data_IF_404989168322
#
_entry.id   IF_404989168322
#
_cell.length_a   1.000
_cell.length_b   1.000
_cell.length_c   1.000
_cell.angle_alpha   90.00
_cell.angle_beta   90.00
_cell.angle_gamma   90.00
#
_symmetry.space_group_name_H-M   'P 1'
#
loop_
_entity.id
_entity.type
_entity.pdbx_description
1 polymer ?
#
# COMPACT_ATOMS: atom_id res chain seq x y z
N UNK A 1 15.42 -7.02 2.49
CA UNK A 1 15.01 -7.75 1.64
C UNK A 1 13.86 -7.85 2.49
N UNK A 2 13.27 -8.86 1.26
CA UNK A 2 12.01 -9.13 1.68
C UNK A 2 11.74 -10.62 2.04
N UNK A 3 11.54 -10.60 3.54
CA UNK A 3 12.13 -12.22 4.32
C UNK A 3 10.17 -12.91 4.09
N UNK A 4 9.68 -14.15 4.46
CA UNK A 4 8.60 -14.79 4.70
C UNK A 4 8.83 -15.54 6.38
N UNK A 5 7.69 -15.49 7.16
CA UNK A 5 7.23 -15.94 8.43
C UNK A 5 6.12 -16.91 8.28
N UNK A 6 5.94 -18.05 7.80
CA UNK A 6 4.49 -18.71 8.24
C UNK A 6 3.94 -19.00 10.01
N UNK A 7 3.27 -19.02 10.05
CA UNK A 7 3.14 -19.16 11.48
C UNK A 7 1.28 -19.84 11.75
N UNK A 8 1.20 -21.05 12.09
CA UNK A 8 -0.31 -21.11 11.87
C UNK A 8 -1.41 -21.08 10.43
N UNK A 9 -2.19 -20.36 10.94
CA UNK A 9 -3.15 -20.27 9.49
C UNK A 9 -2.54 -18.99 9.31
N UNK A 10 -1.58 -18.23 9.39
CA UNK A 10 -1.07 -17.11 8.34
C UNK A 10 0.28 -17.06 8.01
N UNK A 11 0.64 -16.34 7.44
CA UNK A 11 2.06 -15.94 6.49
C UNK A 11 2.06 -14.24 6.71
N UNK A 12 2.94 -13.73 6.84
CA UNK A 12 3.66 -12.92 7.18
C UNK A 12 5.37 -12.47 6.19
N UNK A 13 5.03 -11.47 5.47
CA UNK A 13 6.15 -10.90 4.43
C UNK A 13 6.39 -10.09 5.29
N UNK A 14 8.27 -9.36 5.02
CA UNK A 14 8.08 -7.83 6.09
C UNK A 14 9.76 -8.17 5.24
N UNK A 15 9.84 -6.63 5.28
CA UNK A 15 11.45 -6.41 5.12
C UNK A 15 12.23 -6.33 6.08
N UNK A 16 13.16 -7.22 6.36
CA UNK A 16 14.47 -7.68 7.57
C UNK A 16 14.87 -6.82 7.53
N UNK A 17 15.26 -5.38 6.94
CA UNK A 17 15.72 -3.74 7.38
C UNK A 17 14.90 -3.83 8.29
N UNK A 18 13.63 -3.62 8.00
CA UNK A 18 12.85 -2.51 8.79
C UNK A 18 12.12 -3.24 9.68
N UNK A 19 11.66 -4.49 9.98
CA UNK A 19 11.14 -5.67 11.00
C UNK A 19 12.55 -6.69 11.19
N UNK A 20 13.03 -6.38 12.28
CA UNK A 20 13.80 -7.49 12.90
C UNK A 20 13.03 -9.00 13.64
N UNK A 21 11.64 -8.39 13.87
CA UNK A 21 10.68 -9.82 14.53
C UNK A 21 9.81 -9.59 13.73
N UNK A 22 9.20 -10.72 12.86
CA UNK A 22 8.13 -10.79 12.19
C UNK A 22 6.77 -11.12 13.32
N UNK A 23 5.92 -10.07 13.81
CA UNK A 23 4.58 -10.71 14.78
C UNK A 23 3.03 -10.33 14.30
N UNK A 24 2.18 -10.93 14.33
CA UNK A 24 0.71 -10.64 14.54
C UNK A 24 0.26 -8.95 14.77
N UNK A 25 1.07 -8.75 16.10
CA UNK A 25 1.04 -7.06 16.41
C UNK A 25 1.14 -6.33 15.76
N UNK A 26 2.25 -6.50 14.94
CA UNK A 26 2.31 -5.38 13.45
C UNK A 26 1.54 -4.98 12.94
N UNK A 27 0.14 -5.75 12.91
CA UNK A 27 -1.46 -5.44 11.89
C UNK A 27 -2.02 -5.27 13.16
N UNK A 28 -1.70 -5.14 14.70
CA UNK A 28 -2.96 -4.80 15.05
C UNK A 28 -2.95 -3.78 15.79
N UNK A 29 -4.01 -2.74 15.57
CA UNK A 29 -4.63 -1.35 15.60
C UNK A 29 -4.43 -1.44 17.86
N UNK A 30 -4.76 -1.88 18.03
CA UNK A 30 -4.70 -2.57 19.61
C UNK A 30 -3.75 -1.89 20.55
N UNK A 31 -2.64 -2.64 20.23
CA UNK A 31 -1.47 -2.99 20.10
C UNK A 31 -1.02 -1.60 19.94
N UNK A 32 -1.00 -0.81 18.78
CA UNK A 32 -0.29 0.12 18.43
C UNK A 32 -1.13 1.09 19.55
N UNK A 33 -2.33 1.52 20.04
CA UNK A 33 -2.77 2.25 20.42
C UNK A 33 -1.84 2.35 22.21
N UNK A 34 -2.11 1.28 22.52
CA UNK A 34 -1.86 1.05 24.00
C UNK A 34 0.08 1.89 23.73
N UNK A 35 0.70 0.74 23.28
CA UNK A 35 2.31 1.34 22.67
C UNK A 35 2.19 3.07 22.57
N UNK A 36 0.89 3.51 22.71
CA UNK A 36 1.07 5.06 22.32
C UNK A 36 1.82 5.68 20.87
N UNK A 37 1.81 4.65 19.87
CA UNK A 37 2.59 5.19 18.77
C UNK A 37 1.71 5.08 17.59
N UNK A 38 0.12 5.14 17.95
CA UNK A 38 -0.66 5.88 16.24
C UNK A 38 -0.26 7.39 16.30
N UNK A 39 -0.12 8.14 15.51
CA UNK A 39 -0.02 9.40 15.08
C UNK A 39 -0.94 9.89 13.84
N UNK A 40 -1.96 9.17 13.63
CA UNK A 40 -3.04 9.71 12.75
C UNK A 40 -3.66 8.57 12.13
N UNK A 41 -5.01 9.19 11.59
CA UNK A 41 -5.45 8.46 10.53
C UNK A 41 -6.01 8.75 8.85
N UNK A 42 -6.36 7.79 8.24
CA UNK A 42 -6.98 8.51 7.01
C UNK A 42 -8.13 7.73 6.80
N UNK A 43 -9.39 7.87 6.54
CA UNK A 43 -10.56 7.49 6.29
C UNK A 43 -10.98 7.20 4.29
N UNK A 44 -11.08 5.79 4.27
CA UNK A 44 -11.20 5.68 2.71
C UNK A 44 -12.38 4.58 2.75
N UNK A 45 -12.68 3.78 2.14
CA UNK A 45 -13.55 2.57 2.18
C UNK A 45 -13.26 1.61 3.51
N UNK A 46 -11.75 2.06 4.66
CA UNK A 46 -11.54 1.29 5.50
C UNK A 46 -10.71 2.83 6.44
N UNK A 47 -10.41 2.29 7.63
CA UNK A 47 -9.52 3.45 8.20
C UNK A 47 -8.24 2.94 8.01
N UNK A 48 -6.72 3.51 7.35
CA UNK A 48 -5.86 3.47 7.36
C UNK A 48 -5.25 4.10 8.58
N UNK A 49 -4.34 3.25 9.47
CA UNK A 49 -3.69 4.55 10.31
C UNK A 49 -2.61 4.21 10.14
N UNK A 50 -2.09 5.44 10.86
CA UNK A 50 -0.88 5.97 10.61
C UNK A 50 0.16 5.35 12.32
N UNK A 51 1.14 5.19 11.47
CA UNK A 51 1.68 3.99 13.24
C UNK A 51 3.38 4.25 13.46
N UNK A 52 4.03 5.04 14.33
CA UNK A 52 4.94 5.31 14.40
C UNK A 52 6.17 3.80 14.84
N UNK A 53 6.75 3.62 14.13
CA UNK A 53 8.36 2.40 14.29
C UNK A 53 9.55 3.21 14.44
N UNK A 54 10.34 2.54 15.28
CA UNK A 54 11.57 3.11 15.81
C UNK A 54 12.70 4.01 14.56
N UNK A 55 12.19 3.75 13.54
CA UNK A 55 13.09 4.60 12.07
C UNK A 55 12.20 5.16 11.25
N UNK A 56 11.12 5.04 10.99
CA UNK A 56 9.67 5.09 9.87
C UNK A 56 8.27 5.59 10.32
N UNK A 57 7.45 6.44 9.88
CA UNK A 57 6.17 5.98 9.85
C UNK A 57 5.57 5.17 8.81
N UNK A 58 4.93 4.75 9.39
CA UNK A 58 4.00 4.06 8.28
C UNK A 58 2.29 3.82 8.26
N UNK A 59 1.41 3.17 7.47
CA UNK A 59 0.27 3.43 7.32
C UNK A 59 -0.05 2.03 7.16
N UNK A 60 -0.63 1.40 8.30
CA UNK A 60 -1.40 0.03 8.26
C UNK A 60 -2.65 0.24 7.52
N UNK A 61 -3.01 -0.66 6.76
CA UNK A 61 -4.40 -0.94 5.79
C UNK A 61 -4.86 -2.34 5.91
N UNK A 62 -6.12 -2.29 6.41
CA UNK A 62 -7.00 -3.43 6.46
C UNK A 62 -7.30 -3.61 5.02
N UNK A 63 -7.51 -4.71 4.20
CA UNK A 63 -7.86 -4.57 2.83
C UNK A 63 -9.67 -5.10 3.19
N UNK A 64 -10.28 -4.07 2.45
CA UNK A 64 -11.62 -4.48 2.34
C UNK A 64 -12.65 -4.23 1.00
N UNK A 65 -13.19 -5.04 0.62
CA UNK A 65 -14.04 -5.31 -0.34
C UNK A 65 -14.58 -4.10 -0.39
N UNK A 66 -14.89 -3.38 -1.19
CA UNK A 66 -15.68 -2.12 -2.23
C UNK A 66 -17.06 -2.84 -2.75
N UNK A 67 -18.53 -1.89 -3.07
CA UNK A 67 -19.41 -2.37 -3.78
C UNK A 67 -20.81 -3.24 -2.73
N UNK A 68 -21.23 -3.75 -3.70
CA UNK A 68 -22.61 -4.03 -2.88
C UNK A 68 -22.36 -5.52 -1.73
N UNK A 69 -21.18 -6.36 -2.86
CA UNK A 69 -20.88 -7.34 -2.19
C UNK A 69 -19.71 -7.41 -0.86
N UNK A 70 -19.31 -6.23 -0.41
CA UNK A 70 -18.56 -5.63 0.64
C UNK A 70 -19.77 -5.37 1.81
N UNK A 71 -20.95 -5.25 1.29
CA UNK A 71 -21.65 -4.85 2.66
C UNK A 71 -22.47 -5.98 3.73
N UNK A 72 -22.09 -7.64 2.60
CA UNK A 72 -22.27 -8.51 3.75
C UNK A 72 -20.60 -9.25 4.30
N UNK A 73 -20.01 -8.89 2.75
CA UNK A 73 -18.53 -9.58 3.61
C UNK A 73 -17.50 -8.52 3.06
N UNK A 74 -17.10 -8.08 4.42
CA UNK A 74 -16.18 -6.80 3.89
C UNK A 74 -15.03 -7.18 3.42
N UNK A 75 -14.39 -8.23 4.20
CA UNK A 75 -12.57 -8.13 4.28
C UNK A 75 -12.09 -9.69 3.91
N UNK A 76 -13.38 -10.56 3.92
CA UNK A 76 -12.59 -11.78 3.40
C UNK A 76 -12.61 -12.38 1.74
N UNK A 77 -11.74 -12.91 1.48
CA UNK A 77 -11.12 -13.27 0.19
C UNK A 77 -11.00 -14.73 -0.46
N UNK A 78 -11.32 -15.08 -1.34
CA UNK A 78 -10.90 -16.88 -1.59
C UNK A 78 -9.51 -17.06 -1.55
N UNK A 79 -8.75 -17.82 -0.83
CA UNK A 79 -7.31 -18.21 -0.69
C UNK A 79 -7.20 -19.72 -2.14
N UNK A 80 -6.41 -19.28 -2.57
CA UNK A 80 -5.92 -19.75 -4.07
C UNK A 80 -4.21 -20.24 -3.54
N UNK A 81 -4.00 -19.82 -2.37
CA UNK A 81 -2.16 -19.83 -2.27
C UNK A 81 -1.96 -18.39 -1.75
N UNK A 82 -0.81 -18.64 -1.22
CA UNK A 82 -0.04 -17.92 -0.20
C UNK A 82 0.68 -16.49 -1.20
N UNK A 83 1.08 -16.82 -2.17
CA UNK A 83 1.57 -15.73 -3.29
C UNK A 83 0.29 -15.09 -3.59
N UNK A 84 -1.19 -15.57 -3.83
CA UNK A 84 -1.67 -15.05 -4.81
C UNK A 84 -2.86 -13.86 -3.94
N UNK A 85 -2.69 -13.74 -2.60
CA UNK A 85 -3.17 -13.24 -1.58
C UNK A 85 -2.89 -11.76 -2.72
N UNK A 86 -3.86 -10.75 -1.76
CA UNK A 86 -4.12 -9.29 -2.27
C UNK A 86 -2.48 -8.75 -2.08
N UNK A 87 -2.70 -8.99 -0.67
CA UNK A 87 -1.41 -8.21 0.14
C UNK A 87 0.31 -8.59 -0.23
N UNK A 88 -0.10 -9.77 -0.72
CA UNK A 88 1.29 -10.27 -1.45
C UNK A 88 1.59 -9.96 -2.51
N UNK A 89 0.72 -9.91 -3.30
CA UNK A 89 0.69 -9.28 -4.85
C UNK A 89 1.19 -8.04 -4.74
N UNK A 90 0.69 -7.27 -4.11
CA UNK A 90 0.90 -5.69 -4.15
C UNK A 90 2.39 -5.06 -3.56
N UNK A 91 2.49 -5.90 -2.16
CA UNK A 91 3.83 -5.84 -1.40
C UNK A 91 4.92 -6.01 -2.85
N UNK A 92 4.69 -7.15 -3.63
CA UNK A 92 6.01 -7.78 -4.99
C UNK A 92 5.42 -6.64 -5.75
N UNK A 93 4.81 -6.44 -6.31
CA UNK A 93 4.34 -4.87 -7.32
C UNK A 93 5.40 -3.55 -6.85
N UNK A 94 5.38 -3.58 -5.79
CA UNK A 94 5.91 -2.25 -4.75
C UNK A 94 7.26 -2.78 -5.34
N UNK A 95 7.60 -3.36 -4.75
CA UNK A 95 9.09 -3.79 -4.64
C UNK A 95 9.77 -3.40 -6.20
N UNK A 96 8.78 -4.01 -7.21
CA UNK A 96 9.45 -3.85 -8.79
C UNK A 96 9.23 -2.43 -8.85
N UNK A 97 8.04 -1.72 -8.61
CA UNK A 97 8.28 -0.52 -8.70
C UNK A 97 8.87 0.40 -8.46
N UNK A 98 9.62 0.67 -7.12
CA UNK A 98 10.37 1.01 -6.60
C UNK A 98 12.08 0.18 -6.84
N UNK A 99 11.86 -1.34 -7.63
CA UNK A 99 13.59 -0.93 -8.36
C UNK A 99 13.50 -0.33 -9.47
N UNK A 100 12.49 -0.28 -10.57
CA UNK A 100 12.33 0.53 -11.53
C UNK A 100 12.23 1.82 -11.06
N UNK A 101 12.51 2.63 -10.10
CA UNK A 101 13.17 3.92 -9.89
C UNK A 101 11.41 4.79 -9.88
N UNK A 102 10.24 4.10 -9.97
CA UNK A 102 8.95 4.40 -9.22
C UNK A 102 8.61 5.12 -7.99
N UNK A 103 8.27 6.38 -8.27
CA UNK A 103 8.20 6.98 -6.22
C UNK A 103 6.71 6.26 -5.81
N UNK A 104 7.11 4.77 -5.14
CA UNK A 104 5.99 4.16 -4.36
C UNK A 104 6.17 4.21 -2.91
N UNK A 105 5.02 4.36 -2.06
CA UNK A 105 5.49 3.68 -0.28
C UNK A 105 5.57 2.85 -0.55
N UNK A 106 7.23 2.78 0.15
CA UNK A 106 8.12 1.37 0.49
C UNK A 106 7.36 0.30 1.41
N UNK A 107 6.94 -0.74 1.30
CA UNK A 107 6.28 -2.06 1.69
C UNK A 107 7.40 -1.87 2.78
N UNK A 108 6.70 -2.08 4.19
CA UNK A 108 7.61 -2.81 5.21
C UNK A 108 6.90 -3.87 5.51
N UNK A 109 5.76 -4.76 5.77
CA UNK A 109 5.48 -5.87 6.01
C UNK A 109 3.88 -6.20 5.26
N UNK A 110 3.28 -7.33 5.13
CA UNK A 110 1.95 -7.48 4.40
C UNK A 110 1.49 -8.90 5.23
N UNK A 111 0.26 -9.06 5.75
CA UNK A 111 -0.14 -10.45 6.83
C UNK A 111 -1.51 -11.30 5.51
N UNK A 112 -1.47 -11.88 5.47
CA UNK A 112 -2.58 -12.47 5.12
C UNK A 112 -2.96 -13.92 6.38
N UNK A 113 -4.11 -14.28 6.79
CA UNK A 113 -4.62 -14.74 7.59
C UNK A 113 -5.56 -15.84 7.05
N UNK A 114 -5.87 -17.21 7.07
CA UNK A 114 -6.43 -18.12 6.13
C UNK A 114 -7.74 -18.43 7.19
N UNK A 115 -8.75 -18.69 6.50
CA UNK A 115 -10.04 -19.11 7.81
C UNK A 115 -10.78 -19.82 6.70
N UNK A 116 -11.03 -21.51 6.92
CA UNK A 116 -11.52 -22.20 5.76
C UNK A 116 -10.84 -21.90 4.20
N UNK A 117 -11.48 -21.96 3.42
CA UNK A 117 -11.77 -21.22 2.57
C UNK A 117 -11.26 -19.61 1.85
N UNK A 118 -11.20 -18.86 3.04
CA UNK A 118 -11.68 -17.60 2.92
C UNK A 118 -9.95 -17.32 3.19
N UNK A 119 -9.24 -15.94 3.52
CA UNK A 119 -8.50 -15.40 3.86
C UNK A 119 -8.69 -13.64 4.08
N UNK A 120 -8.00 -13.10 5.75
CA UNK A 120 -8.14 -11.71 5.43
C UNK A 120 -6.65 -10.87 5.28
N UNK A 121 -6.15 -9.86 4.97
CA UNK A 121 -5.01 -9.18 4.87
C UNK A 121 -5.10 -8.09 5.01
N UNK A 122 -3.93 -7.57 5.99
CA UNK A 122 -3.22 -6.10 6.01
C UNK A 122 -1.44 -5.81 5.58
N UNK A 123 -1.29 -4.35 4.89
CA UNK A 123 -0.37 -4.09 4.57
C UNK A 123 0.04 -3.01 5.28
N UNK A 124 1.27 -2.91 6.06
CA UNK A 124 2.08 -1.85 6.10
C UNK A 124 3.18 -1.06 5.56
N UNK A 125 2.58 -0.39 4.61
CA UNK A 125 3.99 0.53 4.08
C UNK A 125 4.01 1.42 4.78
N UNK A 126 5.20 2.52 4.21
CA UNK A 126 5.91 3.52 4.19
C UNK A 126 4.62 4.43 4.58
N UNK A 127 4.60 5.60 5.52
CA UNK A 127 3.92 6.92 5.23
C UNK A 127 4.71 7.43 4.44
N UNK A 128 3.96 8.40 3.40
CA UNK A 128 4.45 9.31 3.10
C UNK A 128 4.82 10.80 3.67
N UNK A 129 5.70 11.41 4.31
CA UNK A 129 5.35 12.30 4.98
C UNK A 129 5.21 13.76 4.56
N UNK A 130 4.43 14.60 5.37
CA UNK A 130 4.12 15.85 4.42
C UNK A 130 3.52 16.08 3.05
N UNK A 131 3.04 14.74 2.52
CA UNK A 131 2.47 14.79 1.41
C UNK A 131 0.92 14.90 1.46
N UNK A 132 0.76 15.70 0.47
CA UNK A 132 -0.91 15.97 0.12
C UNK A 132 -1.86 15.19 -1.09
N UNK A 133 -3.08 14.53 -1.37
CA UNK A 133 -3.43 14.42 -2.47
C UNK A 133 -3.50 15.97 -3.33
N UNK A 134 -3.61 15.44 -4.57
CA UNK A 134 -3.53 15.83 -5.66
C UNK A 134 -4.95 16.36 -5.69
N UNK A 135 -6.05 16.09 -5.11
CA UNK A 135 -7.12 16.62 -5.16
C UNK A 135 -7.28 17.64 -4.40
N UNK A 136 -6.52 17.33 -3.22
CA UNK A 136 -6.67 18.59 -1.96
C UNK A 136 -5.53 19.94 -2.15
N UNK A 137 -4.42 19.88 -3.01
CA UNK A 137 -4.03 20.59 -4.14
C UNK A 137 -4.94 20.88 -4.74
N UNK A 138 -5.00 20.78 -5.75
CA UNK A 138 -6.05 21.48 -6.85
C UNK A 138 -7.02 21.80 -5.98
N UNK A 139 -8.32 21.81 -5.31
CA UNK A 139 -9.05 22.50 -4.35
C UNK A 139 -8.57 24.00 -4.07
N UNK A 140 -7.36 23.89 -3.35
CA UNK A 140 -6.74 25.53 -3.28
C UNK A 140 -6.00 26.17 -4.28
N UNK A 141 -5.22 25.64 -5.09
CA UNK A 141 -4.96 26.13 -6.53
C UNK A 141 -4.60 25.40 -7.45
N UNK A 142 -4.74 26.06 -8.69
CA UNK A 142 -4.19 25.33 -9.72
C UNK A 142 -2.24 25.06 -10.13
N UNK A 143 -2.11 23.49 -10.52
CA UNK A 143 -0.81 23.36 -10.31
C UNK A 143 -0.06 24.01 -11.29
N UNK A 144 1.46 24.26 -11.27
CA UNK A 144 2.16 24.94 -12.13
C UNK A 144 2.64 23.82 -13.28
N UNK A 145 2.77 24.10 -14.51
CA UNK A 145 2.85 23.35 -15.61
C UNK A 145 3.86 22.28 -15.14
N UNK A 146 5.06 22.67 -14.64
CA UNK A 146 5.85 21.99 -14.07
C UNK A 146 5.57 20.39 -13.53
N UNK A 147 4.72 20.75 -12.83
CA UNK A 147 4.30 19.93 -11.84
C UNK A 147 3.10 18.71 -12.91
N UNK A 148 2.91 19.13 -13.36
CA UNK A 148 1.87 18.13 -14.74
C UNK A 148 2.79 17.41 -15.19
N UNK A 149 4.09 17.84 -15.71
CA UNK A 149 5.40 17.14 -16.46
C UNK A 149 5.64 16.23 -15.15
N UNK A 150 5.61 16.56 -13.96
CA UNK A 150 6.09 15.17 -12.94
C UNK A 150 5.60 14.67 -13.10
N UNK A 151 3.91 14.64 -12.63
CA UNK A 151 3.18 13.19 -12.66
C UNK A 151 3.02 12.57 -13.77
N UNK A 152 3.45 13.25 -14.94
CA UNK A 152 3.62 12.46 -16.18
C UNK A 152 4.39 11.46 -16.18
N UNK A 153 5.61 12.32 -16.01
CA UNK A 153 7.31 11.09 -15.91
C UNK A 153 6.82 10.15 -15.04
N UNK A 154 6.24 10.01 -13.94
CA UNK A 154 6.04 9.38 -12.67
C UNK A 154 5.63 8.49 -13.26
N UNK A 155 4.01 8.47 -13.84
CA UNK A 155 3.25 7.47 -14.83
C UNK A 155 4.02 7.00 -15.67
N UNK A 156 4.56 7.51 -16.57
CA UNK A 156 5.38 6.91 -17.76
C UNK A 156 6.65 5.70 -17.33
N UNK A 157 7.20 6.17 -16.07
CA UNK A 157 8.52 5.00 -15.14
C UNK A 157 7.28 3.80 -15.34
N UNK A 158 6.01 3.77 -14.74
CA UNK A 158 5.44 3.04 -13.76
C UNK A 158 4.79 2.06 -15.00
N UNK A 159 4.55 2.64 -16.25
CA UNK A 159 4.20 2.08 -17.45
C UNK A 159 5.52 1.51 -17.77
N UNK A 160 6.57 2.39 -17.48
CA UNK A 160 7.78 1.44 -18.12
C UNK A 160 8.09 0.12 -17.32
N UNK A 161 7.74 0.14 -16.31
CA UNK A 161 7.90 -0.79 -15.55
C UNK A 161 6.62 -1.98 -15.81
N UNK A 162 6.11 -2.02 -17.04
CA UNK A 162 4.45 -2.82 -17.56
C UNK A 162 3.83 -2.91 -15.99
N UNK A 163 3.47 -1.84 -15.47
CA UNK A 163 2.45 -2.08 -14.29
C UNK A 163 1.25 -1.20 -14.93
N UNK A 164 0.34 -2.00 -14.44
CA UNK A 164 -0.89 -1.69 -14.82
C UNK A 164 -1.72 -0.98 -13.26
N UNK A 165 -2.25 0.20 -13.37
CA UNK A 165 -2.78 0.55 -11.96
C UNK A 165 -4.35 0.63 -12.34
N UNK A 166 -5.25 -0.30 -12.18
CA UNK A 166 -6.38 -0.46 -12.18
C UNK A 166 -7.32 0.51 -11.83
N UNK A 167 -6.72 1.52 -11.00
CA UNK A 167 -7.59 2.77 -10.46
C UNK A 167 -6.00 3.72 -9.98
N UNK A 168 -6.06 4.58 -11.33
CA UNK A 168 -5.27 5.69 -11.18
C UNK A 168 -6.23 6.53 -11.24
N UNK A 169 -5.87 7.76 -10.27
CA UNK A 169 -6.51 9.23 -10.42
C UNK A 169 -6.21 10.00 -9.57
N UNK A 170 -6.63 11.03 -9.14
CA UNK A 170 -5.96 12.33 -8.38
C UNK A 170 -5.81 12.18 -6.77
N UNK A 171 -6.88 11.31 -6.58
CA UNK A 171 -6.87 10.79 -5.33
C UNK A 171 -5.70 9.90 -4.76
N UNK A 172 -5.17 8.89 -5.82
CA UNK A 172 -3.74 8.31 -6.08
C UNK A 172 -2.64 8.61 -6.50
N UNK A 173 -2.36 10.15 -6.04
CA UNK A 173 -1.24 11.21 -6.48
C UNK A 173 -1.03 11.95 -5.76
N UNK A 174 0.13 11.80 -5.19
CA UNK A 174 0.51 12.65 -3.46
C UNK A 174 1.77 13.14 -3.75
N UNK A 175 1.61 14.68 -3.83
CA UNK A 175 2.99 15.37 -3.79
C UNK A 175 3.59 16.06 -2.14
N UNK A 176 4.47 15.57 -2.12
CA UNK A 176 5.23 15.78 -0.70
C UNK A 176 5.85 17.82 -0.97
N UNK A 177 6.09 17.80 0.21
CA UNK A 177 7.00 19.38 0.60
C UNK A 177 8.11 20.03 -0.41
N UNK A 178 8.75 18.83 -0.75
CA UNK A 178 9.65 18.39 -1.28
C UNK A 178 9.50 18.45 -3.05
N UNK A 179 7.82 18.68 -3.53
CA UNK A 179 7.43 19.09 -4.73
C UNK A 179 7.88 17.04 -5.45
N UNK A 180 7.96 16.38 -4.91
CA UNK A 180 8.20 14.78 -5.20
C UNK A 180 6.63 14.48 -5.35
N UNK A 181 6.35 13.66 -6.40
CA UNK A 181 5.12 12.57 -7.07
C UNK A 181 5.82 11.41 -6.45
N UNK A 182 4.24 10.52 -6.00
CA UNK A 182 4.13 9.30 -5.63
C UNK A 182 2.71 8.76 -5.72
N UNK A 183 2.94 7.14 -6.33
CA UNK A 183 1.89 7.13 -6.65
C UNK A 183 1.71 6.05 -5.25
N UNK A 184 0.05 6.00 -4.81
CA UNK A 184 -0.33 5.27 -4.20
C UNK A 184 -1.41 4.17 -4.18
N UNK A 185 -1.97 3.21 -3.83
CA UNK A 185 -3.09 2.29 -3.73
C UNK A 185 -2.97 1.36 -5.26
N UNK A 186 -1.93 0.31 -4.80
CA UNK A 186 -1.28 -0.51 -5.73
C UNK A 186 -2.42 -1.81 -5.41
N UNK A 187 -3.52 -1.78 -5.32
CA UNK A 187 -4.16 -2.90 -4.74
C UNK A 187 -5.28 -3.44 -5.94
N UNK A 188 -4.97 -4.64 -6.58
CA UNK A 188 -5.59 -5.17 -8.13
C UNK A 188 -4.69 -4.77 -8.66
N UNK A 189 -3.68 -3.91 -8.64
CA UNK A 189 -2.76 -3.54 -9.79
C UNK A 189 -1.85 -4.78 -9.95
N UNK A 190 -1.43 -5.11 -11.52
CA UNK A 190 -0.58 -6.37 -11.64
C UNK A 190 0.60 -5.89 -12.38
N UNK A 191 1.48 -6.44 -12.91
CA UNK A 191 2.84 -6.23 -14.04
C UNK A 191 1.87 -6.95 -15.39
N UNK A 192 1.96 -5.98 -16.33
CA UNK A 192 1.66 -6.94 -17.32
C UNK A 192 2.89 -7.94 -18.68
N UNK A 193 2.46 -8.95 -18.98
CA UNK A 193 3.40 -9.31 -20.25
C UNK A 193 3.25 -9.50 -20.98
N UNK A 194 3.87 -8.66 -21.91
CA UNK A 194 3.69 -8.42 -23.37
C UNK A 194 3.56 -6.62 -24.02
N UNK A 195 3.65 -6.63 -25.10
CA UNK A 195 3.12 -5.57 -25.82
C UNK A 195 1.76 -5.16 -26.23
N UNK A 196 1.51 -4.25 -25.22
CA UNK A 196 0.06 -4.17 -25.10
C UNK A 196 -0.70 -2.82 -24.91
N UNK A 197 0.18 -1.72 -24.79
CA UNK A 197 -0.59 -0.21 -24.16
C UNK A 197 -0.50 0.41 -25.62
#
# INVERSE_FOLDING_TARGET
MIQQFQQDNQMIWFDDQLVKTPSALLFDVEYWKEEQKIIGSAKGRGTTWFVSLPHIQAALRHYRRGGLLGKVISDQYLFTGWEQTRCAQELKLLNTLIQAGVNVPRPIAARAVKSGLAYQADLLSERIPNAQDLVSILQAAPLPKQMYCKIGMEIDKMHAAQVNHTDLNIHNILIDDQQKVWLIDFDKCYQQSGEGW
#
